data_IF_946996335025
#
_entry.id   IF_946996335025
#
_cell.length_a   1.000
_cell.length_b   1.000
_cell.length_c   1.000
_cell.angle_alpha   90.00
_cell.angle_beta   90.00
_cell.angle_gamma   90.00
#
_symmetry.space_group_name_H-M   'P 1'
#
loop_
_entity.id
_entity.type
_entity.pdbx_description
1 polymer ?
#
# COMPACT_ATOMS: atom_id res chain seq x y z
N UNK A 1 -35.93 4.08 -2.67
CA UNK A 1 -36.56 2.90 -1.30
C UNK A 1 -35.04 2.52 -1.39
N UNK A 2 -33.65 2.22 -0.08
CA UNK A 2 -32.79 1.45 0.06
C UNK A 2 -33.19 0.29 0.25
N UNK A 3 -32.58 -0.59 -0.07
CA UNK A 3 -33.27 -2.02 -0.63
C UNK A 3 -31.98 -2.72 0.70
N UNK A 4 -31.97 -3.45 1.81
CA UNK A 4 -31.19 -3.78 2.49
C UNK A 4 -31.10 -5.26 2.49
N UNK A 5 -29.52 -5.81 1.76
CA UNK A 5 -28.77 -6.79 1.60
C UNK A 5 -28.71 -7.47 2.52
N UNK A 6 -29.09 -8.34 3.52
CA UNK A 6 -28.98 -8.98 4.82
C UNK A 6 -27.56 -10.04 4.03
N UNK A 7 -27.88 -10.59 3.18
CA UNK A 7 -26.85 -11.71 2.50
C UNK A 7 -25.70 -11.46 2.43
N UNK A 8 -25.76 -10.25 1.81
CA UNK A 8 -23.98 -9.30 2.09
C UNK A 8 -23.52 -9.32 3.37
N UNK A 9 -23.51 -9.66 4.51
CA UNK A 9 -23.03 -9.53 5.95
C UNK A 9 -23.12 -10.98 6.50
N UNK A 10 -23.71 -12.24 5.37
CA UNK A 10 -23.47 -13.38 6.15
C UNK A 10 -22.90 -13.97 5.35
N UNK A 11 -22.12 -13.86 4.00
CA UNK A 11 -21.27 -14.20 3.26
C UNK A 11 -20.19 -14.29 4.28
N UNK A 12 -19.01 -15.25 3.58
CA UNK A 12 -17.75 -15.67 4.23
C UNK A 12 -16.96 -13.89 4.18
N UNK A 13 -16.98 -13.24 3.25
CA UNK A 13 -16.44 -12.04 2.94
C UNK A 13 -17.11 -11.33 3.93
N UNK A 14 -18.40 -11.16 4.11
CA UNK A 14 -18.95 -10.23 5.16
C UNK A 14 -18.78 -10.01 6.43
N UNK A 15 -18.55 -12.31 7.56
CA UNK A 15 -18.08 -12.30 8.58
C UNK A 15 -16.68 -11.83 8.45
N UNK A 16 -15.45 -11.91 7.63
CA UNK A 16 -14.23 -11.21 7.46
C UNK A 16 -14.26 -10.39 8.08
N UNK A 17 -14.59 -9.03 7.36
CA UNK A 17 -14.97 -7.50 7.30
C UNK A 17 -15.39 -7.16 8.62
N UNK A 18 -16.56 -8.00 9.43
CA UNK A 18 -16.87 -7.20 10.45
C UNK A 18 -15.90 -7.58 11.19
N UNK A 19 -15.18 -9.05 11.08
CA UNK A 19 -14.12 -9.27 12.29
C UNK A 19 -13.28 -8.25 12.07
N UNK A 20 -12.69 -8.06 10.68
CA UNK A 20 -11.82 -6.89 10.53
C UNK A 20 -11.78 -5.68 10.94
N UNK A 21 -12.71 -4.99 10.85
CA UNK A 21 -13.10 -3.59 11.92
C UNK A 21 -13.72 -4.13 13.31
N UNK A 22 -14.01 -4.89 13.72
CA UNK A 22 -13.77 -4.87 15.18
C UNK A 22 -12.19 -4.83 16.09
N UNK A 23 -11.58 -5.88 15.21
CA UNK A 23 -9.92 -6.23 15.45
C UNK A 23 -9.04 -4.68 15.29
N UNK A 24 -9.24 -3.90 14.27
CA UNK A 24 -8.81 -2.67 13.80
C UNK A 24 -8.97 -1.77 14.93
N UNK A 25 -10.60 -1.91 15.24
CA UNK A 25 -10.97 -0.90 16.38
C UNK A 25 -10.17 -1.33 17.86
N UNK A 26 -10.06 -2.46 17.98
CA UNK A 26 -9.25 -2.94 19.20
C UNK A 26 -8.35 -2.14 19.30
N UNK A 27 -7.08 -2.82 18.15
CA UNK A 27 -5.40 -2.28 17.63
C UNK A 27 -5.52 -0.76 18.36
N UNK A 28 -6.72 0.13 17.69
CA UNK A 28 -6.53 1.74 17.93
C UNK A 28 -7.07 2.09 19.33
N UNK A 29 -7.95 0.83 19.96
CA UNK A 29 -8.29 1.66 21.23
C UNK A 29 -7.16 0.90 21.69
N UNK A 30 -6.32 0.58 21.76
CA UNK A 30 -5.49 -0.36 22.46
C UNK A 30 -4.52 0.61 22.39
N UNK A 31 -3.48 0.69 21.14
CA UNK A 31 -2.69 2.04 20.99
C UNK A 31 -2.73 3.32 21.48
N UNK A 32 -4.07 3.82 21.72
CA UNK A 32 -4.57 5.31 22.35
C UNK A 32 -4.52 5.96 23.60
N UNK A 33 -4.95 4.26 24.48
CA UNK A 33 -4.73 3.93 25.74
C UNK A 33 -3.47 3.85 26.09
N UNK A 34 -2.46 3.56 25.42
CA UNK A 34 -1.22 3.36 25.76
C UNK A 34 -0.89 4.46 26.35
N UNK A 35 -0.95 5.56 25.37
CA UNK A 35 -0.17 7.05 25.42
C UNK A 35 0.16 7.23 24.26
N UNK A 36 0.26 8.41 23.83
CA UNK A 36 0.90 9.33 22.81
C UNK A 36 2.34 9.95 22.68
N UNK A 37 2.88 9.55 21.64
CA UNK A 37 4.37 9.48 21.46
C UNK A 37 4.07 10.13 20.09
N UNK A 38 4.71 11.98 20.02
CA UNK A 38 4.63 12.67 18.96
C UNK A 38 5.74 12.29 18.00
N UNK A 39 5.95 11.08 16.86
CA UNK A 39 6.71 10.83 16.41
C UNK A 39 6.20 9.77 15.41
N UNK A 40 6.77 10.60 13.97
CA UNK A 40 5.93 9.95 12.68
C UNK A 40 5.13 8.54 12.71
N UNK A 41 6.16 7.76 13.39
CA UNK A 41 6.09 6.33 12.76
C UNK A 41 4.53 6.06 13.79
N UNK A 42 4.22 6.72 15.38
CA UNK A 42 2.99 6.76 15.90
C UNK A 42 1.78 6.79 15.05
N UNK A 43 1.99 7.90 14.39
CA UNK A 43 1.10 8.47 13.81
C UNK A 43 0.76 7.94 12.67
N UNK A 44 1.92 7.21 11.80
CA UNK A 44 1.62 5.69 10.81
C UNK A 44 0.85 4.99 11.01
N UNK A 45 0.94 4.21 12.50
CA UNK A 45 0.41 3.25 12.76
C UNK A 45 -1.07 3.59 13.14
N UNK A 46 -1.32 4.55 14.03
CA UNK A 46 -3.23 5.49 14.13
C UNK A 46 -3.20 5.67 12.72
N UNK A 47 -2.89 6.02 11.61
CA UNK A 47 -3.52 6.57 10.63
C UNK A 47 -3.98 4.61 10.05
N UNK A 48 -3.12 4.00 9.93
CA UNK A 48 -3.41 2.55 9.24
C UNK A 48 -4.14 1.92 10.62
N UNK A 49 -4.58 1.50 11.23
CA UNK A 49 -5.70 1.59 12.22
C UNK A 49 -6.91 2.26 11.57
N UNK A 50 -6.74 3.62 11.92
CA UNK A 50 -8.35 4.16 11.45
C UNK A 50 -8.20 3.78 10.44
N UNK A 51 -7.71 4.61 9.53
CA UNK A 51 -7.91 4.22 7.81
C UNK A 51 -8.62 2.88 7.54
N UNK A 52 -7.80 1.97 8.12
CA UNK A 52 -8.33 -0.10 7.42
C UNK A 52 -9.84 0.09 8.17
N UNK A 53 -9.74 1.10 9.24
CA UNK A 53 -11.49 -0.03 10.02
C UNK A 53 -12.66 1.55 9.36
N UNK A 54 -12.69 2.18 8.93
CA UNK A 54 -13.33 3.27 8.79
C UNK A 54 -13.86 3.04 7.09
N UNK A 55 -12.37 2.64 6.41
CA UNK A 55 -13.05 2.00 5.21
C UNK A 55 -13.57 0.72 4.79
N UNK A 56 -13.24 -0.56 5.78
CA UNK A 56 -13.59 -1.36 5.65
C UNK A 56 -15.24 -1.11 6.37
N UNK A 57 -15.65 -0.57 7.16
CA UNK A 57 -17.17 -0.22 7.76
C UNK A 57 -17.50 0.55 6.86
N UNK A 58 -17.09 1.21 5.94
CA UNK A 58 -17.52 2.30 4.76
C UNK A 58 -18.16 0.88 3.49
N UNK A 59 -17.06 0.56 3.08
CA UNK A 59 -17.29 -0.88 2.29
C UNK A 59 -18.90 -1.51 2.55
N UNK A 60 -18.92 -1.94 4.15
CA UNK A 60 -19.73 -2.64 4.35
C UNK A 60 -21.19 -2.13 4.62
N UNK A 61 -21.38 -0.75 5.36
CA UNK A 61 -22.30 -0.06 4.61
C UNK A 61 -22.66 -0.32 3.05
N UNK A 62 -21.77 0.34 2.68
CA UNK A 62 -22.30 0.56 1.00
C UNK A 62 -22.58 -1.08 0.30
N UNK A 63 -22.30 -2.22 0.61
CA UNK A 63 -22.59 -3.44 0.07
C UNK A 63 -24.05 -3.55 0.98
N UNK A 64 -24.05 -3.43 2.53
CA UNK A 64 -25.27 -3.17 2.86
C UNK A 64 -26.76 -2.70 2.45
N UNK A 65 -26.36 -1.59 2.00
CA UNK A 65 -27.30 -0.62 1.66
C UNK A 65 -27.92 -0.51 -0.15
N UNK A 66 -26.87 -1.55 -0.76
CA UNK A 66 -27.21 -1.90 -2.22
C UNK A 66 -26.32 -0.68 -3.26
N UNK A 67 -25.67 0.37 -2.64
CA UNK A 67 -25.41 1.58 -2.75
C UNK A 67 -23.90 1.40 -3.69
N UNK A 68 -22.97 0.03 -3.62
CA UNK A 68 -22.29 -0.02 -4.23
C UNK A 68 -22.83 0.17 -5.79
N UNK A 69 -23.89 -0.63 -6.29
CA UNK A 69 -24.08 -0.94 -7.55
C UNK A 69 -24.52 0.39 -8.48
N UNK A 70 -24.47 1.41 -7.56
CA UNK A 70 -25.10 2.95 -8.09
C UNK A 70 -23.69 3.99 -8.13
N UNK A 71 -22.30 2.84 -7.43
CA UNK A 71 -21.04 4.53 -7.86
C UNK A 71 -20.51 3.70 -9.22
N UNK A 72 -20.09 4.71 -9.79
CA UNK A 72 -19.66 4.40 -11.06
C UNK A 72 -18.70 4.21 -11.06
N UNK A 73 -18.02 2.84 -10.45
CA UNK A 73 -16.62 2.64 -10.15
C UNK A 73 -16.65 1.38 -10.43
N UNK A 74 -15.77 0.70 -10.25
CA UNK A 74 -15.38 -1.22 -9.98
C UNK A 74 -15.46 -1.74 -8.49
N UNK A 75 -16.95 -1.93 -8.41
CA UNK A 75 -16.75 -2.25 -6.83
C UNK A 75 -15.67 -3.55 -6.61
N UNK A 76 -15.59 -4.34 -7.26
CA UNK A 76 -14.60 -5.25 -7.26
C UNK A 76 -13.57 -5.01 -7.18
N UNK A 77 -12.77 -4.33 -8.30
CA UNK A 77 -11.53 -4.29 -8.31
C UNK A 77 -11.40 -2.93 -6.84
N UNK A 78 -12.18 -2.17 -6.73
CA UNK A 78 -11.64 -1.19 -5.43
C UNK A 78 -11.49 -1.92 -4.66
N UNK A 79 -12.77 -2.56 -3.66
CA UNK A 79 -12.49 -3.55 -2.67
C UNK A 79 -11.16 -4.44 -2.46
N UNK A 80 -11.22 -5.50 -3.81
CA UNK A 80 -9.53 -5.88 -3.99
C UNK A 80 -8.66 -4.90 -3.93
N UNK A 81 -8.54 -3.72 -4.29
CA UNK A 81 -7.49 -2.85 -4.44
C UNK A 81 -7.13 -2.72 -2.48
N UNK A 82 -8.36 -2.26 -2.05
CA UNK A 82 -8.42 -2.05 -0.62
C UNK A 82 -7.91 -3.06 0.34
N UNK A 83 -8.27 -4.19 0.02
CA UNK A 83 -7.92 -5.61 1.29
C UNK A 83 -6.53 -5.70 0.75
N UNK A 84 -5.68 -5.69 -0.47
CA UNK A 84 -4.68 -5.61 -0.60
C UNK A 84 -3.68 -4.72 0.01
N UNK A 85 -4.00 -3.53 -0.11
CA UNK A 85 -3.41 -2.38 0.71
C UNK A 85 -3.44 -2.74 2.24
N UNK A 86 -4.76 -2.80 2.86
CA UNK A 86 -4.61 -3.04 4.20
C UNK A 86 -4.27 -4.14 4.60
N UNK A 87 -4.10 -5.06 3.66
CA UNK A 87 -3.10 -6.08 4.17
C UNK A 87 -1.53 -6.25 4.88
N UNK A 88 -0.97 -4.63 3.78
CA UNK A 88 0.45 -4.30 3.45
C UNK A 88 0.33 -3.23 4.47
N UNK A 89 -0.48 -2.53 4.62
CA UNK A 89 -0.61 -1.76 6.39
C UNK A 89 -0.22 -2.35 7.43
N UNK A 90 -1.47 -3.52 7.10
CA UNK A 90 -1.34 -4.01 8.96
C UNK A 90 -0.21 -5.37 8.98
N UNK A 91 0.33 -5.64 8.16
CA UNK A 91 1.59 -6.66 8.65
C UNK A 91 3.01 -5.29 8.71
N UNK A 92 3.15 -4.31 8.08
CA UNK A 92 3.60 -3.06 8.12
C UNK A 92 3.91 -2.94 9.46
N UNK A 93 2.27 -2.45 10.12
CA UNK A 93 2.65 -1.81 11.85
C UNK A 93 2.59 -3.13 12.66
N UNK A 94 2.46 -4.36 12.36
CA UNK A 94 3.00 -5.12 13.34
C UNK A 94 3.92 -5.11 13.52
N UNK A 95 4.91 -4.91 12.75
CA UNK A 95 6.57 -4.93 12.29
C UNK A 95 7.19 -3.56 13.18
N UNK A 96 6.57 -2.40 13.04
CA UNK A 96 7.37 -1.26 12.97
C UNK A 96 6.66 -1.07 14.86
N UNK A 97 5.20 -1.19 15.32
CA UNK A 97 4.78 -0.60 16.25
C UNK A 97 5.60 -1.33 17.78
N UNK A 98 5.80 -3.08 17.63
CA UNK A 98 6.96 -3.05 18.62
C UNK A 98 7.95 -2.77 18.65
N UNK A 99 9.05 -2.68 17.44
CA UNK A 99 10.32 -2.22 17.48
C UNK A 99 9.97 -0.98 18.14
N UNK A 100 9.42 -0.06 17.63
CA UNK A 100 9.48 1.53 18.66
C UNK A 100 9.28 1.50 19.90
N UNK A 101 8.08 0.58 20.09
CA UNK A 101 7.09 1.35 20.98
C UNK A 101 6.87 -0.40 22.16
N UNK A 102 6.85 -1.27 21.86
CA UNK A 102 7.19 -2.50 22.74
C UNK A 102 7.60 -2.06 23.78
N UNK A 103 7.60 -2.72 25.10
CA UNK A 103 8.33 -3.10 26.26
C UNK A 103 7.93 -4.18 26.67
N UNK A 104 8.85 -4.85 27.70
CA UNK A 104 9.00 -6.26 28.09
C UNK A 104 7.71 -5.98 29.03
N UNK A 105 7.07 -5.48 29.93
CA UNK A 105 6.10 -4.98 30.30
C UNK A 105 4.57 -4.49 29.90
N UNK A 106 4.64 -4.06 28.65
CA UNK A 106 3.76 -3.15 28.33
C UNK A 106 2.92 -3.80 27.38
N UNK A 107 2.02 -4.79 28.36
CA UNK A 107 1.08 -5.24 27.97
C UNK A 107 -0.02 -4.91 26.36
N UNK A 108 -0.41 -3.59 26.58
CA UNK A 108 -1.47 -2.70 25.66
C UNK A 108 -0.79 -3.32 24.36
N UNK A 109 0.79 -2.71 24.23
CA UNK A 109 0.95 -2.35 23.37
C UNK A 109 1.50 -3.40 22.43
N UNK A 110 2.03 -4.46 23.11
CA UNK A 110 2.00 -5.93 22.72
C UNK A 110 0.49 -6.86 22.79
N UNK A 111 -0.25 -6.03 23.09
CA UNK A 111 -1.59 -6.39 22.50
C UNK A 111 -2.12 -5.85 21.37
N UNK A 112 -1.75 -4.71 21.06
CA UNK A 112 -1.72 -3.88 19.91
C UNK A 112 -1.26 -4.75 18.63
N UNK A 113 0.26 -4.90 18.85
CA UNK A 113 0.71 -6.02 18.15
C UNK A 113 0.40 -6.72 17.51
N UNK A 114 -0.01 -7.95 18.43
CA UNK A 114 -0.60 -9.20 17.79
C UNK A 114 -2.15 -8.98 17.10
N UNK A 115 -2.91 -8.81 17.87
CA UNK A 115 -4.04 -8.28 17.34
C UNK A 115 -3.55 -7.46 15.79
N UNK A 116 -3.17 -7.07 15.56
CA UNK A 116 -2.86 -6.26 13.91
C UNK A 116 -1.92 -7.91 13.49
N UNK A 117 -1.20 -8.64 13.97
CA UNK A 117 -1.00 -9.58 12.83
C UNK A 117 -2.26 -10.96 12.41
N UNK A 118 -2.96 -10.54 13.42
CA UNK A 118 -4.00 -11.10 13.33
C UNK A 118 -5.08 -10.94 12.35
N UNK A 119 -5.59 -9.20 12.43
CA UNK A 119 -5.43 -8.57 11.18
C UNK A 119 -5.14 -8.79 9.93
N UNK A 120 -3.75 -9.31 9.72
CA UNK A 120 -3.20 -8.96 8.38
C UNK A 120 -3.73 -10.69 7.78
N UNK A 121 -3.70 -11.32 8.88
CA UNK A 121 -4.36 -12.67 8.43
C UNK A 121 -5.69 -12.35 7.74
N UNK A 122 -6.47 -11.48 8.08
CA UNK A 122 -7.92 -12.04 7.75
C UNK A 122 -7.70 -10.96 6.91
N UNK A 123 -7.38 -9.62 6.63
CA UNK A 123 -6.97 -8.93 4.94
C UNK A 123 -6.40 -9.91 4.09
N UNK A 124 -5.42 -10.80 4.45
CA UNK A 124 -5.03 -11.78 3.70
C UNK A 124 -5.61 -12.55 2.89
N UNK A 125 -6.83 -13.12 4.60
CA UNK A 125 -7.44 -14.10 3.77
C UNK A 125 -9.09 -13.51 2.81
N UNK A 126 -9.50 -11.77 3.14
CA UNK A 126 -10.22 -11.64 2.26
C UNK A 126 -10.16 -10.87 1.05
N UNK A 127 -8.54 -11.09 0.44
CA UNK A 127 -7.82 -11.27 -0.81
C UNK A 127 -8.51 -12.52 -1.48
N UNK A 128 -7.80 -13.24 -0.63
CA UNK A 128 -7.89 -14.79 -0.85
C UNK A 128 -9.15 -15.32 -1.67
N UNK A 129 -10.25 -14.48 -0.68
CA UNK A 129 -11.61 -14.97 -0.65
C UNK A 129 -11.95 -14.16 -2.09
N UNK A 130 -12.03 -13.22 -2.26
CA UNK A 130 -11.71 -11.86 -3.72
C UNK A 130 -11.33 -13.19 -4.64
N UNK A 131 -10.67 -13.03 -4.86
CA UNK A 131 -9.52 -14.14 -5.80
C UNK A 131 -10.02 -15.06 -5.94
N UNK A 132 -10.57 -16.32 -5.17
CA UNK A 132 -11.43 -17.34 -5.61
C UNK A 132 -12.88 -16.96 -5.87
N UNK A 133 -12.97 -16.24 -6.07
CA UNK A 133 -14.92 -16.29 -6.55
C UNK A 133 -15.20 -16.53 -8.33
N UNK A 134 -15.06 -17.69 -8.26
CA UNK A 134 -15.53 -18.40 -9.87
C UNK A 134 -16.99 -17.34 -10.35
N UNK A 135 -16.55 -16.64 -11.12
CA UNK A 135 -17.67 -16.21 -12.46
C UNK A 135 -17.13 -14.68 -12.99
N UNK A 136 -16.39 -13.50 -12.56
CA UNK A 136 -16.58 -12.62 -12.50
C UNK A 136 -15.61 -11.33 -12.71
N UNK A 137 -13.92 -12.23 -12.11
CA UNK A 137 -12.97 -11.82 -12.40
C UNK A 137 -11.94 -11.34 -13.69
N UNK A 138 -12.54 -10.33 -14.27
CA UNK A 138 -11.56 -10.28 -15.30
C UNK A 138 -11.57 -8.58 -14.99
N UNK A 139 -10.52 -8.50 -13.73
CA UNK A 139 -10.65 -6.99 -13.33
C UNK A 139 -9.20 -7.41 -13.69
N UNK A 140 -8.63 -5.62 -14.10
CA UNK A 140 -7.18 -5.37 -14.25
C UNK A 140 -6.42 -5.66 -12.79
N UNK A 141 -6.96 -6.15 -11.64
CA UNK A 141 -6.28 -5.52 -10.24
C UNK A 141 -6.02 -7.26 -9.75
N UNK A 142 -6.32 -8.38 -10.40
CA UNK A 142 -6.73 -9.62 -10.14
C UNK A 142 -5.51 -9.94 -11.04
N UNK A 143 -4.59 -8.96 -12.14
CA UNK A 143 -3.76 -10.00 -12.76
C UNK A 143 -2.41 -9.21 -11.88
N UNK A 144 -1.58 -9.85 -12.46
CA UNK A 144 0.21 -9.61 -11.45
C UNK A 144 0.97 -7.64 -11.23
N UNK A 145 0.23 -7.27 -12.80
CA UNK A 145 0.71 -5.73 -12.96
C UNK A 145 -0.19 -5.27 -12.15
N UNK A 146 -1.62 -5.45 -11.92
CA UNK A 146 -2.24 -4.47 -10.86
C UNK A 146 -1.78 -4.83 -9.24
N UNK A 147 -1.50 -6.02 -9.15
CA UNK A 147 -0.84 -6.25 -7.57
C UNK A 147 0.18 -5.57 -7.52
N UNK A 148 1.47 -5.64 -8.67
CA UNK A 148 2.82 -4.73 -8.33
C UNK A 148 2.99 -3.25 -7.99
N UNK A 149 0.97 -2.62 -8.88
CA UNK A 149 1.25 -1.10 -9.12
C UNK A 149 0.46 -0.98 -7.15
N UNK A 150 -0.03 -1.32 -6.59
CA UNK A 150 -0.56 -1.32 -4.89
C UNK A 150 1.23 -0.98 -4.37
N UNK A 151 1.41 -2.58 -4.99
CA UNK A 151 3.03 -2.48 -3.91
C UNK A 151 3.77 -1.59 -4.65
N UNK A 152 3.94 -0.98 -5.46
CA UNK A 152 4.54 0.24 -5.81
C UNK A 152 4.48 1.52 -4.96
N UNK A 153 3.06 1.47 -5.01
CA UNK A 153 2.47 2.81 -4.39
C UNK A 153 2.97 2.68 -2.59
N UNK A 154 2.41 1.78 -2.24
CA UNK A 154 2.51 1.41 -0.98
C UNK A 154 3.92 1.46 -0.32
N UNK A 155 5.05 1.04 -1.41
CA UNK A 155 6.55 1.55 -0.84
C UNK A 155 7.29 2.70 -0.72
N UNK A 156 6.54 3.76 -1.67
CA UNK A 156 6.87 4.71 -1.51
C UNK A 156 6.29 5.33 -0.81
N UNK A 157 4.90 4.99 0.17
CA UNK A 157 4.25 5.26 1.24
C UNK A 157 5.27 5.24 2.28
N UNK A 158 6.02 4.35 2.35
CA UNK A 158 6.84 3.95 3.38
C UNK A 158 8.32 4.23 3.78
N UNK A 159 8.40 5.06 1.98
CA UNK A 159 9.64 5.81 1.73
C UNK A 159 9.63 7.58 2.40
N UNK A 160 8.19 8.17 2.17
CA UNK A 160 7.73 9.00 2.63
C UNK A 160 7.52 9.49 4.07
N UNK A 161 7.39 8.06 4.83
CA UNK A 161 7.19 8.27 6.27
C UNK A 161 8.50 8.15 6.68
N UNK A 162 9.70 7.55 6.42
CA UNK A 162 10.77 7.93 6.65
C UNK A 162 11.61 9.24 6.11
N UNK A 163 11.00 9.77 5.34
CA UNK A 163 12.00 11.03 4.88
C UNK A 163 11.50 12.10 5.76
N UNK A 164 13.22 12.40 6.13
CA UNK A 164 12.54 13.81 7.29
C UNK A 164 12.99 15.07 6.27
N UNK A 165 12.57 15.86 6.63
CA UNK A 165 12.73 17.24 5.82
C UNK A 165 14.44 17.74 5.56
N UNK A 166 15.37 17.78 7.06
CA UNK A 166 16.32 17.41 6.84
C UNK A 166 17.43 16.64 6.13
N UNK A 167 17.01 15.31 5.66
CA UNK A 167 17.61 14.88 4.56
C UNK A 167 17.88 14.96 3.28
N UNK A 168 17.09 16.14 3.26
CA UNK A 168 16.90 15.90 1.72
C UNK A 168 16.72 17.60 0.99
N UNK A 169 16.52 18.65 1.93
CA UNK A 169 16.95 19.98 1.67
C UNK A 169 18.34 20.83 1.46
N UNK A 170 19.39 19.88 1.46
CA UNK A 170 20.55 20.72 1.64
C UNK A 170 21.09 20.11 0.32
N UNK A 171 21.13 18.83 -0.15
CA UNK A 171 21.95 18.05 -1.54
C UNK A 171 20.96 18.20 -2.59
N UNK A 172 21.08 18.83 -3.85
CA UNK A 172 20.21 18.58 -4.91
C UNK A 172 20.47 17.24 -5.60
N UNK A 173 21.11 15.89 -4.91
CA UNK A 173 20.77 14.80 -5.70
C UNK A 173 19.86 14.34 -4.50
N UNK A 174 19.61 14.68 -3.57
CA UNK A 174 18.74 14.42 -2.59
C UNK A 174 17.35 14.83 -3.03
N UNK A 175 17.48 15.69 -3.41
CA UNK A 175 16.28 16.70 -3.80
C UNK A 175 15.72 15.96 -5.08
N UNK A 176 16.45 15.15 -5.92
CA UNK A 176 16.33 14.79 -7.32
C UNK A 176 15.74 13.48 -6.69
N UNK A 177 15.95 12.68 -5.61
CA UNK A 177 15.50 11.27 -5.88
C UNK A 177 14.26 11.53 -4.80
N UNK A 178 14.11 12.21 -3.80
CA UNK A 178 12.61 12.71 -3.72
C UNK A 178 11.40 12.84 -4.59
N UNK A 179 11.95 14.13 -5.61
CA UNK A 179 10.84 14.17 -6.96
C UNK A 179 10.53 12.93 -8.03
N UNK A 180 12.04 11.94 -7.65
CA UNK A 180 12.09 10.44 -8.62
C UNK A 180 10.35 9.81 -7.20
N UNK A 181 10.67 9.62 -6.35
CA UNK A 181 9.92 8.97 -5.63
C UNK A 181 8.23 9.59 -5.84
N UNK A 182 8.05 10.98 -5.46
CA UNK A 182 7.12 11.50 -5.93
C UNK A 182 6.28 11.48 -7.25
N UNK A 183 7.05 11.89 -8.38
CA UNK A 183 6.84 11.95 -9.65
C UNK A 183 6.12 9.69 -9.90
N UNK A 184 6.47 9.03 -9.49
CA UNK A 184 6.65 7.50 -9.72
C UNK A 184 5.28 7.41 -8.40
N UNK A 185 5.47 7.87 -7.77
CA UNK A 185 3.90 7.42 -6.52
C UNK A 185 2.22 8.16 -7.22
N UNK A 186 2.54 9.52 -7.54
CA UNK A 186 1.68 9.93 -8.53
C UNK A 186 0.88 9.55 -9.58
N UNK A 187 2.03 9.14 -10.28
CA UNK A 187 1.71 8.55 -11.60
C UNK A 187 1.33 7.01 -11.59
N UNK A 188 1.92 6.12 -10.15
CA UNK A 188 0.93 5.32 -9.98
C UNK A 188 -0.35 5.10 -8.91
N UNK A 189 -0.41 5.92 -8.47
CA UNK A 189 -1.59 6.02 -7.76
C UNK A 189 -2.80 6.51 -8.76
N UNK A 190 -2.24 7.53 -10.01
CA UNK A 190 -3.21 7.85 -10.54
C UNK A 190 -3.78 6.47 -11.93
N UNK A 191 -2.93 5.91 -12.24
CA UNK A 191 -3.05 4.74 -12.66
C UNK A 191 -3.78 3.42 -12.18
N UNK A 192 -4.04 3.35 -10.65
CA UNK A 192 -4.41 2.68 -9.95
C UNK A 192 -5.98 3.20 -9.93
N UNK A 193 -6.10 4.80 -9.63
CA UNK A 193 -7.52 5.33 -9.85
C UNK A 193 -8.47 5.53 -11.37
N UNK A 194 -7.42 5.58 -11.89
CA UNK A 194 -8.32 5.65 -13.46
C UNK A 194 -8.21 4.02 -13.94
N UNK A 195 -7.93 2.70 -12.88
CA UNK A 195 -8.34 2.08 -13.65
C UNK A 195 -9.66 1.15 -12.51
N UNK A 196 -9.71 1.56 -11.42
CA UNK A 196 -10.68 1.40 -10.53
C UNK A 196 -12.08 2.25 -11.06
N UNK A 197 -11.68 3.57 -11.35
CA UNK A 197 -13.00 4.56 -12.27
C UNK A 197 -13.41 4.12 -13.66
N UNK A 198 -12.80 2.66 -13.96
CA UNK A 198 -12.98 2.36 -15.47
C UNK A 198 -13.04 3.47 -16.85
N UNK A 199 -11.95 4.54 -16.43
CA UNK A 199 -11.39 5.78 -16.57
C UNK A 199 -10.69 5.66 -17.71
N UNK A 200 -10.14 4.48 -18.01
CA UNK A 200 -9.08 3.89 -19.06
C UNK A 200 -9.78 3.68 -20.30
N UNK A 201 -10.75 3.82 -20.81
CA UNK A 201 -11.49 4.06 -22.26
C UNK A 201 -12.01 5.50 -22.00
N UNK A 202 -11.45 6.53 -21.88
CA UNK A 202 -11.20 7.99 -22.17
C UNK A 202 -10.54 8.38 -22.82
N UNK A 203 -9.19 7.57 -22.73
CA UNK A 203 -7.76 8.10 -23.12
C UNK A 203 -7.79 7.88 -24.86
N UNK A 204 -7.22 8.84 -25.51
CA UNK A 204 -7.31 8.19 -27.12
C UNK A 204 -6.39 7.51 -27.78
N UNK A 205 -5.63 7.27 -26.88
CA UNK A 205 -4.44 6.43 -26.90
C UNK A 205 -4.63 5.05 -26.50
N UNK A 206 -3.68 4.22 -26.66
CA UNK A 206 -3.84 2.49 -26.11
C UNK A 206 -3.60 2.77 -24.29
N UNK A 207 -4.28 3.03 -23.34
CA UNK A 207 -4.00 3.11 -21.95
C UNK A 207 -2.63 2.36 -21.74
N UNK A 208 -2.16 1.24 -21.88
CA UNK A 208 -1.48 -0.02 -21.86
C UNK A 208 -0.40 0.32 -22.19
N UNK A 209 -0.57 1.05 -23.27
CA UNK A 209 1.16 1.40 -24.16
C UNK A 209 2.02 2.45 -22.94
N UNK A 210 0.83 3.49 -22.53
CA UNK A 210 1.30 4.63 -22.01
C UNK A 210 1.67 4.36 -20.52
N UNK A 211 1.30 3.06 -19.98
CA UNK A 211 1.42 2.53 -18.59
C UNK A 211 2.80 2.01 -18.82
N UNK A 212 3.28 1.07 -19.79
CA UNK A 212 4.36 0.89 -20.32
C UNK A 212 5.14 1.82 -20.71
N UNK A 213 5.22 3.07 -21.13
CA UNK A 213 6.29 3.85 -21.42
C UNK A 213 6.38 5.04 -19.79
N UNK A 214 5.33 4.79 -19.24
CA UNK A 214 5.82 5.14 -17.86
C UNK A 214 6.28 4.92 -16.72
N UNK A 215 6.47 3.05 -17.22
CA UNK A 215 6.64 2.26 -16.31
C UNK A 215 8.45 2.01 -16.57
N UNK A 216 8.73 2.07 -18.13
CA UNK A 216 10.35 2.59 -18.20
C UNK A 216 11.18 3.72 -18.02
N UNK A 217 9.97 4.54 -17.92
CA UNK A 217 10.53 6.19 -17.44
C UNK A 217 10.95 6.07 -16.18
N UNK A 218 9.55 4.96 -15.28
CA UNK A 218 10.25 4.89 -13.81
C UNK A 218 10.95 4.06 -13.38
N UNK A 219 11.78 2.97 -13.98
CA UNK A 219 12.63 1.95 -13.70
C UNK A 219 14.35 3.15 -13.92
N UNK A 220 14.18 3.82 -14.77
CA UNK A 220 14.99 4.72 -15.16
C UNK A 220 15.57 5.62 -14.13
N UNK A 221 14.26 6.25 -13.79
CA UNK A 221 14.32 7.46 -12.66
C UNK A 221 14.65 6.82 -11.57
N UNK A 222 14.60 5.43 -11.05
CA UNK A 222 15.20 4.99 -9.76
C UNK A 222 16.17 4.01 -10.08
N UNK A 223 16.23 3.63 -11.22
CA UNK A 223 17.97 3.18 -11.18
C UNK A 223 19.23 4.33 -10.96
N UNK A 224 18.72 5.45 -11.71
CA UNK A 224 19.35 6.81 -10.59
C UNK A 224 19.15 7.11 -9.42
N UNK A 225 18.08 6.79 -8.68
CA UNK A 225 17.47 7.04 -7.42
C UNK A 225 18.73 5.82 -6.60
N UNK A 226 18.96 4.73 -6.68
CA UNK A 226 19.48 3.74 -5.71
C UNK A 226 21.12 4.36 -5.66
N UNK A 227 21.40 4.73 -7.02
CA UNK A 227 22.81 4.75 -6.46
C UNK A 227 22.94 6.46 -6.00
N UNK A 228 22.17 7.41 -6.31
CA UNK A 228 22.16 8.80 -5.81
C UNK A 228 22.05 8.56 -4.21
N UNK A 229 20.80 8.37 -3.57
CA UNK A 229 20.44 8.00 -2.20
C UNK A 229 21.64 7.94 -1.85
N UNK A 230 22.18 6.63 -1.46
CA UNK A 230 23.30 6.25 -0.52
C UNK A 230 24.29 7.04 -0.61
N UNK A 231 25.01 7.31 -2.13
CA UNK A 231 26.10 8.47 -1.95
C UNK A 231 25.84 9.53 -1.45
N UNK A 232 25.02 10.28 -1.32
CA UNK A 232 24.94 11.39 -0.52
C UNK A 232 24.66 11.12 0.63
N UNK A 233 23.71 10.41 0.97
CA UNK A 233 22.98 10.39 2.32
C UNK A 233 24.07 9.78 3.19
N UNK A 234 25.03 8.55 2.98
CA UNK A 234 26.09 8.10 3.69
C UNK A 234 27.83 8.36 3.65
N UNK A 235 28.34 9.42 2.64
CA UNK A 235 29.18 9.94 3.19
C UNK A 235 29.04 10.75 4.19
N UNK A 236 30.65 10.96 4.52
CA UNK A 236 30.71 11.24 6.00
C UNK A 236 30.01 11.03 6.84
N UNK A 237 29.06 10.15 7.09
CA UNK A 237 27.88 10.07 7.79
C UNK A 237 27.85 8.38 8.55
N UNK A 238 28.99 8.33 9.52
CA UNK A 238 28.89 6.83 9.95
C UNK A 238 27.31 6.70 10.66
N UNK A 239 27.01 5.47 11.16
CA UNK A 239 26.07 5.14 12.35
C UNK A 239 26.50 5.77 13.72
N UNK A 240 25.62 6.65 14.22
CA UNK A 240 26.30 7.17 15.09
C UNK A 240 26.35 5.81 16.74
N UNK A 241 26.72 5.67 17.60
CA UNK A 241 27.38 4.63 18.31
C UNK A 241 26.91 4.24 19.35
N UNK A 242 25.40 5.04 19.59
CA UNK A 242 24.37 4.50 20.86
C UNK A 242 22.59 4.95 19.70
N UNK A 243 22.88 4.25 19.17
CA UNK A 243 21.34 5.01 18.55
C UNK A 243 20.57 3.74 18.52
N UNK A 244 19.33 3.93 18.89
CA UNK A 244 18.34 2.58 19.15
C UNK A 244 17.41 3.06 20.41
N UNK A 245 15.94 3.67 19.04
CA UNK A 245 16.42 3.85 17.32
C UNK A 245 16.67 5.63 17.36
N UNK A 246 17.15 5.53 15.91
CA UNK A 246 17.29 7.09 15.57
C UNK A 246 17.27 7.17 14.09
N UNK A 247 17.51 8.50 14.14
CA UNK A 247 16.75 9.07 12.33
C UNK A 247 18.13 8.33 11.43
N UNK A 248 18.88 8.08 11.61
CA UNK A 248 20.30 7.62 10.72
C UNK A 248 19.52 5.68 10.30
N UNK A 249 18.50 5.24 11.01
CA UNK A 249 17.87 3.88 10.97
C UNK A 249 16.94 4.23 9.23
N UNK A 250 16.40 5.29 9.65
CA UNK A 250 15.37 5.81 8.52
C UNK A 250 16.03 6.32 7.51
N UNK A 251 17.19 6.38 7.64
CA UNK A 251 17.39 6.68 5.67
C UNK A 251 18.52 5.22 5.16
N UNK A 252 18.19 3.95 6.30
CA UNK A 252 18.67 2.91 6.04
C UNK A 252 16.93 2.53 4.94
N UNK A 253 16.27 2.45 6.10
CA UNK A 253 14.70 2.42 5.11
C UNK A 253 14.55 2.89 3.52
N UNK A 254 14.60 3.91 3.75
CA UNK A 254 14.75 4.62 2.67
C UNK A 254 15.27 4.27 1.56
N UNK A 255 17.03 3.83 1.74
CA UNK A 255 17.78 2.96 0.65
C UNK A 255 17.12 2.00 0.03
N UNK A 256 16.83 1.00 1.30
CA UNK A 256 16.63 -0.55 1.10
C UNK A 256 14.72 -0.13 0.54
N UNK A 257 13.89 0.65 1.05
CA UNK A 257 12.86 0.38 0.12
C UNK A 257 12.93 0.66 -1.41
N UNK A 258 14.01 2.27 -1.55
CA UNK A 258 13.94 2.56 -2.78
C UNK A 258 14.82 1.56 -3.99
N UNK A 259 15.65 0.54 -3.20
CA UNK A 259 16.15 -0.50 -3.90
C UNK A 259 14.77 -1.66 -4.33
N UNK A 260 14.31 -1.79 -3.28
CA UNK A 260 12.72 -2.81 -3.62
C UNK A 260 11.79 -2.39 -4.71
N UNK A 261 11.56 -0.75 -4.32
CA UNK A 261 10.62 -0.11 -5.21
C UNK A 261 11.15 -0.76 -7.15
N UNK A 262 12.73 -0.57 -6.91
CA UNK A 262 13.13 -0.34 -8.20
C UNK A 262 12.82 -1.78 -8.65
N UNK A 263 13.09 -2.75 -7.98
CA UNK A 263 12.81 -4.30 -8.29
C UNK A 263 11.69 -4.14 -8.69
N UNK A 264 10.34 -3.85 -7.66
CA UNK A 264 8.93 -3.79 -7.85
C UNK A 264 8.68 -3.15 -9.68
N UNK A 265 9.02 -2.21 -9.43
CA UNK A 265 8.94 -1.35 -11.35
C UNK A 265 9.45 -2.19 -12.28
N UNK A 266 10.40 -3.04 -12.21
CA UNK A 266 11.50 -3.47 -13.18
C UNK A 266 10.61 -4.54 -13.16
N UNK A 267 10.25 -5.28 -12.25
CA UNK A 267 9.10 -6.49 -12.10
C UNK A 267 7.77 -6.44 -13.37
N UNK A 268 7.13 -5.32 -12.75
CA UNK A 268 5.72 -4.67 -13.33
C UNK A 268 5.83 -4.44 -15.21
N UNK A 269 7.32 -3.73 -15.35
CA UNK A 269 7.97 -3.96 -16.80
C UNK A 269 8.05 -4.99 -17.71
N UNK A 270 8.69 -6.05 -16.79
CA UNK A 270 8.78 -7.08 -17.62
C UNK A 270 7.30 -8.17 -17.82
N UNK A 271 6.30 -7.55 -16.69
CA UNK A 271 4.93 -8.40 -16.78
C UNK A 271 4.48 -7.98 -17.94
N UNK A 272 4.11 -6.56 -17.79
CA UNK A 272 3.42 -5.54 -18.87
C UNK A 272 3.96 -6.25 -20.04
N UNK A 273 5.27 -5.91 -20.50
CA UNK A 273 5.94 -6.29 -21.83
C UNK A 273 5.37 -7.51 -22.05
N UNK A 274 5.76 -8.97 -21.27
CA UNK A 274 5.22 -10.18 -21.33
C UNK A 274 3.56 -9.91 -21.97
N UNK A 275 2.70 -9.98 -21.13
CA UNK A 275 1.57 -9.54 -21.54
C UNK A 275 0.92 -9.08 -22.64
N UNK A 276 1.60 -7.87 -23.00
CA UNK A 276 1.52 -7.31 -24.56
C UNK A 276 1.64 -8.37 -25.89
N UNK A 277 3.07 -8.59 -25.51
CA UNK A 277 3.81 -9.38 -26.77
C UNK A 277 3.41 -10.74 -26.62
N UNK A 278 2.65 -11.30 -26.16
CA UNK A 278 2.21 -12.73 -25.81
C UNK A 278 0.51 -12.50 -26.41
N UNK A 279 -0.20 -11.87 -25.85
CA UNK A 279 -1.19 -11.73 -25.61
C UNK A 279 -1.20 -10.82 -27.86
N UNK A 280 -0.57 -10.75 -28.39
CA UNK A 280 -0.74 -10.24 -30.01
C UNK A 280 -0.45 -11.55 -30.44
N UNK A 281 0.31 -12.43 -30.24
CA UNK A 281 0.50 -13.64 -30.62
C UNK A 281 -0.68 -14.63 -30.96
N UNK A 282 -1.70 -14.29 -30.21
CA UNK A 282 -2.62 -15.02 -29.98
C UNK A 282 -3.84 -14.98 -30.95
N UNK A 283 -3.54 -13.63 -31.83
CA UNK A 283 -4.74 -13.42 -32.72
C UNK A 283 -4.20 -13.75 -34.42
N UNK A 284 -3.03 -14.07 -34.01
CA UNK A 284 -2.01 -14.16 -35.61
C UNK A 284 -2.43 -16.26 -36.05
#
# INVERSE_FOLDING_TARGET
MLRLDFRSLILPIGIVRMVEVLLTCICFALAASAGDTATSHWAWCMFCWCFCCFTTLLIIILEFTDLNTKVPISWEDFTMAFAMLATLMMFTIAIIYPEFFSCPSCSRQIGASVVSWLCFGLYSAEVWLIHKRPGETSGFLTTVPGLLKILETFVACIIFTSLSPADYKVVPGTQWCVAVYSICFVFSLLIVFLTIAKLSSIFPFSFDKAVISFNILAVAMYATAVVIWPLYVFDGNPRPNNCNPCSWDDLVVVTSMTIINFFIYTGDLAYSVKIVFFSYRGQE
#
